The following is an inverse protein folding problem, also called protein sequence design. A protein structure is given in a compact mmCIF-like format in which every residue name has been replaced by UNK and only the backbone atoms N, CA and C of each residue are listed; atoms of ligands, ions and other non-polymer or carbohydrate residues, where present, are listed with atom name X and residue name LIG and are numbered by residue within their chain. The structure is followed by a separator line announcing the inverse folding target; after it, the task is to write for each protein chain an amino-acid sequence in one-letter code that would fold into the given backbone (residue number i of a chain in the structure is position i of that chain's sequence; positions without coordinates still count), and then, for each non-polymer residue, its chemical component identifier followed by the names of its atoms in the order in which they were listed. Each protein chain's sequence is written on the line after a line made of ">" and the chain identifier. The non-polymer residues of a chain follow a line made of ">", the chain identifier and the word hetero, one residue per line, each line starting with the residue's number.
data_IF_545303425696
#
_entry.id   IF_545303425696
#
_cell.length_a   1.000
_cell.length_b   1.000
_cell.length_c   1.000
_cell.angle_alpha   90.00
_cell.angle_beta   90.00
_cell.angle_gamma   90.00
#
_symmetry.space_group_name_H-M   'P 1'
#
loop_
_entity.id
_entity.type
_entity.pdbx_description
1 polymer ?
#
# COMPACT_ATOMS: atom_id res chain seq x y z
N UNK A 1 -9.39 15.01 -7.61
CA UNK A 1 -9.59 13.61 -8.00
C UNK A 1 -10.67 13.26 -7.20
N UNK A 2 -12.15 13.24 -7.58
CA UNK A 2 -13.24 12.43 -6.97
C UNK A 2 -13.37 11.24 -6.99
N UNK A 3 -13.01 10.31 -6.55
CA UNK A 3 -12.86 9.11 -7.05
C UNK A 3 -11.89 8.14 -6.85
N UNK A 4 -10.68 8.73 -6.26
CA UNK A 4 -8.88 8.16 -6.82
C UNK A 4 -8.78 6.65 -7.03
N UNK A 5 -9.66 6.02 -6.11
CA UNK A 5 -9.48 4.73 -6.22
C UNK A 5 -10.24 3.94 -7.73
N UNK A 6 -11.07 4.60 -8.54
CA UNK A 6 -12.01 3.74 -9.10
C UNK A 6 -11.38 4.10 -10.86
N UNK A 7 -10.33 4.78 -11.03
CA UNK A 7 -10.35 5.76 -12.35
C UNK A 7 -8.88 5.11 -12.75
N UNK A 8 -8.13 5.18 -13.85
CA UNK A 8 -7.05 4.95 -14.46
C UNK A 8 -6.31 6.23 -14.73
N UNK A 9 -5.24 6.78 -14.33
CA UNK A 9 -4.81 8.09 -14.92
C UNK A 9 -3.74 8.09 -15.48
N UNK A 10 -3.33 9.17 -16.63
CA UNK A 10 -2.73 8.96 -17.43
C UNK A 10 -1.34 10.25 -17.02
N UNK A 11 -0.33 10.02 -17.13
CA UNK A 11 0.87 10.42 -16.45
C UNK A 11 1.16 12.36 -15.77
N UNK A 12 0.39 13.13 -16.72
CA UNK A 12 -0.45 14.31 -16.75
C UNK A 12 -1.01 14.57 -15.52
N UNK A 13 -1.40 13.25 -14.93
CA UNK A 13 -3.09 13.35 -13.98
C UNK A 13 -2.75 12.13 -12.78
N UNK A 14 -1.55 12.14 -12.83
CA UNK A 14 -1.30 10.99 -11.97
C UNK A 14 -1.97 11.33 -10.27
N UNK A 15 -2.16 9.88 -9.81
CA UNK A 15 -2.19 10.60 -8.15
C UNK A 15 -1.52 11.53 -7.41
N UNK A 16 0.10 11.49 -7.26
CA UNK A 16 0.63 12.29 -7.12
C UNK A 16 1.40 11.93 -5.92
N UNK A 17 2.58 11.13 -5.53
CA UNK A 17 3.20 10.61 -4.15
C UNK A 17 4.88 10.49 -4.49
N UNK A 18 5.35 10.56 -2.96
CA UNK A 18 6.66 9.80 -2.63
C UNK A 18 6.63 7.88 -3.17
N UNK A 19 6.97 7.52 -4.11
CA UNK A 19 7.72 6.42 -4.03
C UNK A 19 8.63 5.84 -3.45
N UNK A 20 8.41 4.65 -2.61
CA UNK A 20 10.10 3.94 -2.00
C UNK A 20 9.81 2.72 -2.19
N UNK A 21 8.98 2.23 -2.83
CA UNK A 21 9.29 0.47 -3.16
C UNK A 21 8.49 0.30 -4.21
N UNK A 22 8.90 -0.90 -5.54
CA UNK A 22 8.28 -1.09 -6.43
C UNK A 22 8.40 -2.79 -6.36
N UNK A 23 7.53 -3.55 -6.79
CA UNK A 23 6.94 -4.77 -6.41
C UNK A 23 6.45 -5.03 -8.16
N UNK A 24 7.19 -5.78 -8.67
CA UNK A 24 6.67 -6.00 -10.01
C UNK A 24 5.91 -7.14 -9.99
N UNK A 25 4.60 -7.39 -10.52
CA UNK A 25 3.44 -8.73 -10.42
C UNK A 25 3.34 -8.63 -11.86
N UNK A 26 2.66 -9.94 -12.73
CA UNK A 26 2.27 -10.47 -13.48
C UNK A 26 1.18 -10.80 -14.41
N UNK A 27 0.28 -10.33 -14.56
CA UNK A 27 -0.69 -10.43 -14.91
C UNK A 27 -0.66 -10.66 -16.78
N UNK A 28 -1.68 -11.71 -16.91
CA UNK A 28 -1.52 -12.24 -18.68
C UNK A 28 -0.31 -12.00 -19.43
N UNK A 29 0.74 -12.39 -19.29
CA UNK A 29 2.00 -12.03 -19.88
C UNK A 29 2.66 -10.12 -19.64
N UNK A 30 2.09 -9.86 -19.17
CA UNK A 30 1.63 -8.10 -18.72
C UNK A 30 2.54 -7.89 -17.50
N UNK A 31 3.59 -7.17 -17.25
CA UNK A 31 4.07 -6.62 -16.07
C UNK A 31 3.33 -4.98 -15.74
N UNK A 32 2.98 -5.71 -14.22
CA UNK A 32 2.39 -4.29 -13.54
C UNK A 32 3.37 -4.01 -12.33
N UNK A 33 3.80 -2.93 -12.11
CA UNK A 33 5.08 -2.79 -11.20
C UNK A 33 4.04 -1.98 -10.07
N UNK A 34 3.83 -2.42 -8.78
CA UNK A 34 3.32 -1.76 -7.52
C UNK A 34 3.85 -1.23 -6.63
N UNK A 35 3.65 -0.05 -6.49
CA UNK A 35 4.44 1.39 -6.38
C UNK A 35 4.04 1.29 -4.84
N UNK A 36 4.64 1.33 -3.83
CA UNK A 36 4.01 1.99 -2.39
C UNK A 36 4.92 3.71 -2.24
N UNK A 37 3.85 4.32 -1.41
CA UNK A 37 4.04 5.65 -1.50
C UNK A 37 3.43 6.41 -0.37
N UNK A 38 4.21 7.54 -0.21
CA UNK A 38 3.68 8.38 0.85
C UNK A 38 3.17 9.52 0.29
N UNK A 39 2.05 10.47 0.60
CA UNK A 39 1.83 11.34 -0.36
C UNK A 39 1.03 12.14 1.60
N UNK A 40 1.64 13.49 1.76
CA UNK A 40 1.31 14.69 2.21
C UNK A 40 -0.56 15.09 1.75
N UNK A 41 -1.35 14.90 2.67
CA UNK A 41 -2.62 15.71 1.68
C UNK A 41 -3.07 16.81 2.43
N UNK A 42 -3.14 17.01 3.95
CA UNK A 42 -3.28 18.39 4.19
C UNK A 42 -2.60 18.61 5.66
N UNK A 43 -3.10 19.31 7.08
CA UNK A 43 -2.05 20.36 7.70
C UNK A 43 -2.63 18.58 8.57
N UNK A 44 -3.91 18.25 8.15
CA UNK A 44 -4.19 17.35 9.60
C UNK A 44 -4.41 15.79 8.64
N UNK A 45 -4.11 15.43 7.70
CA UNK A 45 -4.19 14.20 6.83
C UNK A 45 -3.07 14.04 6.35
N UNK A 46 -2.15 12.74 6.44
CA UNK A 46 -1.33 12.21 5.55
C UNK A 46 -1.91 10.82 4.71
N UNK A 47 -1.53 10.18 3.83
CA UNK A 47 -2.05 9.23 3.13
C UNK A 47 -0.86 8.41 2.66
N UNK A 48 -0.78 7.29 2.90
CA UNK A 48 -0.14 5.88 1.93
C UNK A 48 -0.98 5.47 0.97
N UNK A 49 -0.21 4.72 -0.07
CA UNK A 49 -0.85 4.57 -1.26
C UNK A 49 -0.16 3.72 -2.05
N UNK A 50 -1.10 2.18 -2.16
CA UNK A 50 -0.56 1.23 -3.30
C UNK A 50 -0.88 1.75 -4.27
N UNK A 51 0.00 2.29 -5.39
CA UNK A 51 -0.23 2.84 -6.97
C UNK A 51 0.01 1.38 -7.75
N UNK A 52 -0.50 1.53 -9.21
CA UNK A 52 -0.01 0.62 -9.95
C UNK A 52 0.73 1.37 -11.25
N UNK A 53 1.55 0.93 -11.44
CA UNK A 53 2.57 1.60 -13.11
C UNK A 53 2.16 0.56 -13.69
N UNK A 54 1.39 0.85 -15.16
CA UNK A 54 1.92 -0.16 -16.51
C UNK A 54 2.16 0.88 -17.49
N UNK A 55 2.30 -0.25 -18.28
CA UNK A 55 2.60 0.71 -19.89
C UNK A 55 1.79 -0.06 -21.11
N UNK A 56 1.02 1.01 -21.89
CA UNK A 56 0.60 1.04 -22.92
C UNK A 56 0.97 1.42 -24.26
N UNK A 57 1.08 0.56 -24.75
CA UNK A 57 1.61 1.15 -26.29
C UNK A 57 3.04 2.61 -26.05
N UNK A 58 3.98 2.09 -24.73
CA UNK A 58 5.05 3.02 -24.48
C UNK A 58 4.30 3.83 -23.62
N UNK A 59 3.11 4.25 -23.41
CA UNK A 59 2.49 5.56 -22.17
C UNK A 59 2.73 4.88 -21.17
N UNK A 60 2.90 5.53 -19.77
CA UNK A 60 2.79 5.10 -18.38
C UNK A 60 1.43 5.52 -18.21
N UNK A 61 0.98 4.50 -17.69
CA UNK A 61 -0.41 4.37 -17.10
C UNK A 61 -0.73 4.10 -15.71
N UNK A 62 -1.06 5.04 -14.28
CA UNK A 62 -1.37 4.76 -13.15
C UNK A 62 -2.52 4.36 -12.95
N UNK A 63 -2.36 3.46 -12.15
CA UNK A 63 -3.62 2.39 -11.89
C UNK A 63 -4.08 1.24 -12.65
N UNK A 64 -4.57 0.10 -12.10
CA UNK A 64 -5.03 -1.09 -12.88
C UNK A 64 -6.01 -1.83 -12.28
N UNK A 65 -6.99 -2.68 -12.27
CA UNK A 65 -8.08 -2.86 -11.37
C UNK A 65 -7.47 -4.57 -10.81
N UNK A 66 -6.42 -4.33 -9.89
CA UNK A 66 -5.54 -5.71 -9.52
C UNK A 66 -6.09 -5.80 -7.52
N UNK A 67 -6.98 -4.26 -6.94
CA UNK A 67 -7.81 -4.30 -5.93
C UNK A 67 -9.28 -4.94 -5.72
N UNK A 68 -9.27 -5.63 -4.48
CA UNK A 68 -10.75 -6.13 -4.01
C UNK A 68 -10.90 -7.44 -4.63
N UNK A 69 -12.16 -7.59 -4.26
CA UNK A 69 -12.91 -8.84 -4.64
C UNK A 69 -14.15 -8.87 -5.84
N UNK A 70 -14.03 -9.87 -6.74
CA UNK A 70 -15.48 -10.02 -7.33
C UNK A 70 -15.53 -9.24 -8.93
N UNK A 71 -16.19 -8.52 -9.74
CA UNK A 71 -16.28 -7.62 -10.67
C UNK A 71 -15.85 -6.17 -10.42
N UNK A 72 -16.09 -5.78 -9.26
CA UNK A 72 -15.37 -3.87 -9.43
C UNK A 72 -14.38 -3.83 -8.53
N UNK A 73 -13.13 -3.90 -9.16
CA UNK A 73 -12.18 -3.87 -8.95
C UNK A 73 -11.31 -2.95 -8.56
N UNK A 74 -10.53 -1.93 -7.54
CA UNK A 74 -9.88 -0.80 -7.40
C UNK A 74 -8.55 -0.93 -7.93
N UNK A 75 -8.52 0.47 -8.53
CA UNK A 75 -6.94 0.85 -9.32
C UNK A 75 -6.18 0.92 -8.52
N UNK A 76 -6.16 1.12 -7.04
CA UNK A 76 -5.55 1.47 -6.07
C UNK A 76 -5.69 1.71 -5.19
N UNK A 77 -5.19 1.62 -3.85
CA UNK A 77 -5.58 1.86 -2.42
C UNK A 77 -5.34 2.85 -2.02
N UNK A 78 -5.49 3.64 -1.36
CA UNK A 78 -5.31 4.93 -0.28
C UNK A 78 -5.91 5.04 0.88
N UNK A 79 -4.62 5.18 1.61
CA UNK A 79 -5.28 5.11 3.28
C UNK A 79 -4.66 6.66 4.23
N UNK A 80 -5.98 7.10 4.31
CA UNK A 80 -5.47 8.23 4.97
C UNK A 80 -5.71 8.73 6.54
N UNK A 81 -4.98 9.03 7.11
CA UNK A 81 -4.54 8.72 8.69
C UNK A 81 -4.19 10.43 8.87
N UNK A 82 -3.94 10.53 10.64
CA UNK A 82 -3.96 11.87 11.03
C UNK A 82 -2.16 12.18 10.81
N UNK A 83 -1.93 13.43 10.64
CA UNK A 83 -0.86 13.39 10.25
C UNK A 83 0.34 13.51 11.03
N UNK A 84 -0.25 13.60 12.51
CA UNK A 84 0.24 13.62 13.91
C UNK A 84 0.39 11.54 13.95
N UNK A 85 0.31 11.03 13.39
CA UNK A 85 0.16 9.54 13.28
C UNK A 85 1.43 9.12 12.56
N UNK A 86 1.83 8.01 12.63
CA UNK A 86 2.82 7.24 11.18
C UNK A 86 2.09 6.14 11.17
N UNK A 87 2.37 5.72 9.91
CA UNK A 87 1.58 4.33 9.49
C UNK A 87 2.89 3.87 8.42
N UNK A 88 3.16 2.39 8.89
CA UNK A 88 3.82 1.03 8.13
C UNK A 88 3.09 0.90 6.81
N UNK A 89 3.73 0.92 5.65
CA UNK A 89 3.16 0.17 4.41
C UNK A 89 4.46 -0.10 3.58
N UNK A 90 4.65 -1.47 3.31
CA UNK A 90 6.31 -2.12 3.15
C UNK A 90 6.11 -3.54 2.34
N UNK A 91 7.07 -3.86 1.80
CA UNK A 91 7.32 -4.95 1.01
C UNK A 91 8.03 -5.77 1.87
N UNK A 92 7.41 -7.26 2.29
CA UNK A 92 8.29 -8.04 2.85
C UNK A 92 8.55 -9.36 1.90
N UNK A 93 9.94 -9.17 1.63
CA UNK A 93 10.11 -10.24 0.64
C UNK A 93 10.49 -11.43 0.90
N UNK A 94 10.54 -11.75 2.18
CA UNK A 94 10.59 -12.95 2.82
C UNK A 94 9.00 -14.12 2.55
N UNK A 95 8.47 -13.17 2.77
CA UNK A 95 7.10 -14.06 2.89
C UNK A 95 6.20 -13.24 1.34
N UNK A 96 6.86 -12.55 0.67
CA UNK A 96 6.11 -12.14 -0.72
C UNK A 96 4.60 -11.42 -0.43
N UNK A 97 4.95 -10.51 0.53
CA UNK A 97 3.57 -9.66 0.49
C UNK A 97 4.05 -8.51 0.94
N UNK A 98 3.01 -7.56 0.79
CA UNK A 98 3.09 -6.05 0.78
C UNK A 98 2.14 -6.03 2.30
N UNK A 99 2.96 -5.12 3.25
CA UNK A 99 2.17 -5.68 4.82
C UNK A 99 2.18 -3.97 5.36
N UNK A 100 1.36 -4.43 5.94
CA UNK A 100 0.46 -2.51 6.59
C UNK A 100 -0.31 -2.64 7.66
N UNK A 101 -0.08 -1.25 8.54
CA UNK A 101 -0.91 -1.30 9.52
C UNK A 101 -2.37 -1.24 9.72
N UNK A 102 -2.55 -1.71 10.52
CA UNK A 102 -4.34 -1.19 10.16
C UNK A 102 -4.69 -0.04 11.03
N UNK A 103 -5.42 0.64 9.95
CA UNK A 103 -5.94 1.86 10.75
C UNK A 103 -7.39 1.78 11.24
N UNK A 104 -7.53 2.64 12.38
CA UNK A 104 -8.91 2.63 13.15
C UNK A 104 -9.04 4.06 13.28
N UNK A 105 -10.43 4.37 14.06
CA UNK A 105 -10.48 5.75 14.24
C UNK A 105 -10.39 5.88 15.82
N UNK A 106 -9.64 6.86 16.38
CA UNK A 106 -9.47 7.01 17.56
C UNK A 106 -10.58 7.22 18.47
N UNK A 107 -11.84 7.12 18.14
CA UNK A 107 -12.85 6.88 18.55
C UNK A 107 -14.08 6.45 17.87
N UNK A 108 -14.93 6.14 18.24
CA UNK A 108 -16.13 5.45 17.02
C UNK A 108 -17.33 6.98 16.02
N UNK A 109 -17.21 7.54 17.21
CA UNK A 109 -18.03 9.06 16.58
C UNK A 109 -16.90 9.53 15.15
N UNK A 110 -16.08 9.06 15.34
CA UNK A 110 -15.11 9.64 14.10
C UNK A 110 -14.64 8.93 12.92
N UNK A 111 -15.90 7.73 12.80
CA UNK A 111 -15.18 7.00 11.90
C UNK A 111 -15.61 7.33 10.41
N UNK A 112 -14.66 6.95 9.31
CA UNK A 112 -14.82 7.88 8.37
C UNK A 112 -14.57 9.57 8.41
N UNK A 113 -13.66 9.79 8.84
CA UNK A 113 -12.61 10.79 9.74
C UNK A 113 -10.97 10.50 9.40
N UNK A 114 -10.35 10.33 7.75
CA UNK A 114 -8.79 9.73 8.30
C UNK A 114 -8.17 10.77 8.90
N UNK A 115 -8.43 11.82 8.89
CA UNK A 115 -7.59 13.14 10.10
C UNK A 115 -7.54 12.90 11.44
N UNK A 116 -8.46 11.83 11.72
CA UNK A 116 -8.65 11.25 13.46
C UNK A 116 -8.52 9.36 13.11
N UNK A 117 -7.61 8.65 11.94
CA UNK A 117 -7.25 7.26 11.97
C UNK A 117 -6.12 7.25 12.57
N UNK A 118 -5.45 6.30 12.90
CA UNK A 118 -4.09 6.18 13.11
C UNK A 118 -4.10 4.19 13.69
N UNK A 119 -2.88 3.87 13.43
CA UNK A 119 -2.81 2.45 13.64
C UNK A 119 -3.68 1.98 15.09
N UNK A 120 -3.16 0.36 15.74
CA UNK A 120 -4.72 -0.10 16.66
C UNK A 120 -3.53 -1.07 17.07
N UNK A 121 -2.15 -0.89 16.18
CA UNK A 121 -1.01 -2.23 16.56
C UNK A 121 -1.80 -3.57 15.63
N UNK A 122 -2.65 -3.77 15.13
CA UNK A 122 -3.11 -4.87 14.31
C UNK A 122 -2.24 -4.42 12.43
N UNK A 123 -2.33 -6.09 11.77
CA UNK A 123 -1.47 -5.67 10.67
C UNK A 123 -2.68 -6.21 9.52
N UNK A 124 -2.31 -5.72 8.14
CA UNK A 124 -3.16 -5.95 7.13
C UNK A 124 -2.11 -6.79 5.97
N UNK A 125 -2.04 -7.46 5.19
CA UNK A 125 -1.17 -7.34 3.80
C UNK A 125 -2.13 -8.00 2.78
N UNK A 126 -1.60 -7.68 1.61
CA UNK A 126 -2.06 -7.95 0.11
C UNK A 126 -0.61 -8.95 -0.37
N UNK A 127 -1.24 -10.29 -0.38
CA UNK A 127 -0.79 -11.26 -1.34
C UNK A 127 -1.28 -11.39 -2.75
N UNK A 128 -0.08 -11.35 -3.30
CA UNK A 128 -0.60 -11.59 -5.15
C UNK A 128 -0.92 -13.09 -5.20
N UNK A 129 -1.56 -13.11 -6.11
CA UNK A 129 -2.69 -14.08 -6.40
C UNK A 129 -3.52 -14.46 -8.06
N UNK A 130 -2.12 -15.06 -8.53
CA UNK A 130 -2.29 -15.10 -10.21
C UNK A 130 -2.82 -13.49 -11.06
N UNK A 131 -3.67 -12.86 -10.64
CA UNK A 131 -4.21 -11.60 -11.12
C UNK A 131 -4.84 -10.45 -10.58
N UNK A 132 -4.33 -10.66 -9.16
CA UNK A 132 -4.94 -9.53 -8.73
C UNK A 132 -4.18 -9.48 -7.46
N UNK A 133 -3.83 -8.80 -6.37
CA UNK A 133 -3.87 -8.34 -4.85
C UNK A 133 -5.04 -8.65 -3.97
N UNK A 134 -4.55 -10.05 -3.53
CA UNK A 134 -5.72 -10.28 -2.28
C UNK A 134 -5.85 -9.89 -1.15
N UNK A 135 -6.34 -9.48 -0.16
CA UNK A 135 -6.71 -8.51 1.24
C UNK A 135 -6.48 -9.70 2.09
N UNK A 136 -5.55 -10.03 3.24
CA UNK A 136 -5.70 -10.42 3.80
C UNK A 136 -5.15 -9.97 5.53
N UNK A 137 -6.74 -9.75 6.58
CA UNK A 137 -6.96 -9.04 7.71
C UNK A 137 -6.34 -9.34 8.72
N UNK A 138 -5.76 -9.00 9.98
CA UNK A 138 -5.20 -9.61 10.74
C UNK A 138 -4.00 -10.25 11.01
N UNK A 139 -2.75 -10.31 9.71
CA UNK A 139 -2.28 -11.07 10.02
C UNK A 139 -1.06 -11.31 11.58
N UNK A 140 -0.25 -12.14 11.30
CA UNK A 140 0.61 -12.13 11.98
C UNK A 140 1.91 -11.48 11.78
N UNK A 141 2.30 -10.37 12.33
CA UNK A 141 3.49 -9.66 11.61
C UNK A 141 4.90 -10.17 12.56
N UNK A 142 5.00 -10.75 13.95
CA UNK A 142 5.92 -11.52 14.17
C UNK A 142 6.63 -12.07 13.27
N UNK A 143 6.25 -13.22 12.44
CA UNK A 143 6.76 -13.77 11.75
C UNK A 143 8.21 -12.71 10.23
N UNK A 144 7.83 -11.51 10.48
CA UNK A 144 8.26 -10.64 9.95
C UNK A 144 10.16 -10.58 10.22
N UNK A 145 10.15 -10.17 11.87
CA UNK A 145 11.76 -10.50 12.37
C UNK A 145 12.14 -11.46 12.95
N UNK A 146 11.90 -12.73 12.13
CA UNK A 146 12.28 -14.49 12.02
C UNK A 146 13.32 -14.24 10.91
N UNK A 147 12.62 -13.34 10.11
CA UNK A 147 13.73 -13.51 8.68
C UNK A 147 14.71 -12.22 8.59
N UNK A 148 14.92 -11.47 9.25
CA UNK A 148 16.09 -10.26 9.55
C UNK A 148 16.98 -10.73 10.02
N UNK A 149 18.10 -10.74 9.25
CA UNK A 149 19.69 -11.45 9.07
C UNK A 149 20.28 -11.14 10.95
N UNK A 150 20.34 -11.85 11.73
CA UNK A 150 21.19 -11.71 12.79
C UNK A 150 22.76 -11.10 12.35
N UNK A 151 22.68 -9.78 12.63
CA UNK A 151 23.71 -9.24 13.17
C UNK A 151 24.69 -9.24 13.93
N UNK A 152 25.43 -10.24 14.09
CA UNK A 152 26.30 -10.64 15.73
C UNK A 152 27.04 -9.29 15.65
N UNK A 153 27.00 -8.79 17.18
CA UNK A 153 27.54 -8.02 17.92
C UNK A 153 29.06 -7.99 17.31
N UNK A 154 29.66 -6.59 17.11
CA UNK A 154 31.19 -6.44 16.77
C UNK A 154 32.14 -7.23 17.45
N UNK A 155 33.07 -8.07 17.04
CA UNK A 155 34.14 -8.68 17.52
C UNK A 155 34.83 -7.63 17.84
N UNK A 156 35.07 -7.77 19.42
CA UNK A 156 35.35 -6.70 20.20
C UNK A 156 37.21 -6.81 19.97
N UNK A 157 38.02 -5.38 19.76
CA UNK A 157 39.41 -5.67 19.17
C UNK A 157 39.96 -5.93 19.79
#
# INVERSE_FOLDING_TARGET
>A
ITAPTAVELGPDKWYGAVYYAVVPAWKGGKVYYTLLGWKGQSSIETRKVIEVLSFKGGAPRFGAPLFGEGKVRRQREVFGYSYQASMSLRWDAAMERIVLDHLSPSRQDLEGQAAFYGPDMSYDAYVWDKDHWQFQRDIDARDMDIHKPWNPPPKAR
#
